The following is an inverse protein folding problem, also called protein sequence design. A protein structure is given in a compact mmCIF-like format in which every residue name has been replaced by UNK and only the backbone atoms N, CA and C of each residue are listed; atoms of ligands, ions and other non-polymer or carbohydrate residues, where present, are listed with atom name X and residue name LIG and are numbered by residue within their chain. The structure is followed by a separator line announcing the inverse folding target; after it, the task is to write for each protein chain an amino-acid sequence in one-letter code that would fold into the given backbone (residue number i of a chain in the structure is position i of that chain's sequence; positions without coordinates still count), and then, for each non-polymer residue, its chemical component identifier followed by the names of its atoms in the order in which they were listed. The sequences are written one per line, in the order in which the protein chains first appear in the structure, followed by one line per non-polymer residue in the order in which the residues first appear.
data_IF_662067299203
#
_entry.id   IF_662067299203
#
_cell.length_a   1.000
_cell.length_b   1.000
_cell.length_c   1.000
_cell.angle_alpha   90.00
_cell.angle_beta   90.00
_cell.angle_gamma   90.00
#
_symmetry.space_group_name_H-M   'P 1'
#
loop_
_entity.id
_entity.type
_entity.pdbx_description
1 polymer ?
#
# COMPACT_ATOMS: atom_id res chain seq x y z
N UNK A 1 0.45 -42.11 2.95
CA UNK A 1 0.34 -43.37 3.91
C UNK A 1 -1.04 -43.33 4.03
N UNK A 2 -1.09 -41.96 5.24
CA UNK A 2 -2.41 -41.67 5.92
C UNK A 2 -3.32 -42.45 4.95
N UNK A 3 -3.74 -41.02 4.26
CA UNK A 3 -4.80 -40.84 2.96
C UNK A 3 -4.80 -41.91 2.27
N UNK A 4 -4.06 -43.22 2.03
CA UNK A 4 -4.57 -44.20 1.06
C UNK A 4 -5.16 -45.64 2.75
N UNK A 5 -4.95 -45.17 3.80
CA UNK A 5 -5.49 -46.43 4.57
C UNK A 5 -6.79 -46.02 5.06
N UNK A 6 -7.29 -44.34 4.70
CA UNK A 6 -8.38 -43.70 5.17
C UNK A 6 -8.96 -44.04 4.24
N UNK A 7 -8.67 -43.96 2.44
CA UNK A 7 -9.44 -44.65 1.44
C UNK A 7 -10.06 -46.30 1.40
N UNK A 8 -8.75 -46.90 1.92
CA UNK A 8 -9.39 -48.35 1.94
C UNK A 8 -9.32 -49.31 3.05
N UNK A 9 -9.29 -48.30 4.25
CA UNK A 9 -9.82 -49.51 5.60
C UNK A 9 -10.71 -49.72 5.55
N UNK A 10 -11.97 -50.02 4.84
CA UNK A 10 -13.61 -50.12 4.92
C UNK A 10 -13.37 -51.56 4.24
N UNK A 11 -12.68 -51.75 3.03
CA UNK A 11 -12.71 -52.50 1.92
C UNK A 11 -11.62 -53.87 2.66
N UNK A 12 -10.62 -53.53 3.11
CA UNK A 12 -9.22 -53.90 3.50
C UNK A 12 -8.80 -54.25 4.87
N UNK A 13 -8.99 -53.29 5.50
CA UNK A 13 -9.18 -53.29 7.19
C UNK A 13 -7.51 -52.80 7.05
N UNK A 14 -7.41 -51.57 8.52
CA UNK A 14 -5.64 -50.91 8.47
C UNK A 14 -4.47 -52.12 8.32
N UNK A 15 -5.12 -53.40 9.15
CA UNK A 15 -3.76 -54.46 9.49
C UNK A 15 -3.13 -54.94 8.21
N UNK A 16 -4.14 -55.85 7.45
CA UNK A 16 -3.42 -55.85 5.99
C UNK A 16 -3.15 -55.04 5.00
N UNK A 17 -3.67 -53.85 5.02
CA UNK A 17 -2.88 -52.84 4.26
C UNK A 17 -1.39 -52.63 4.46
N UNK A 18 -1.34 -52.47 5.89
CA UNK A 18 -0.35 -51.73 5.98
C UNK A 18 1.08 -53.28 6.30
N UNK A 19 0.56 -54.39 6.24
CA UNK A 19 1.48 -55.48 5.93
C UNK A 19 1.65 -55.51 4.54
N UNK A 20 0.79 -55.83 4.02
CA UNK A 20 1.06 -56.24 2.41
C UNK A 20 2.03 -54.90 1.75
N UNK A 21 1.58 -53.54 1.77
CA UNK A 21 2.10 -52.68 1.32
C UNK A 21 3.91 -52.15 2.03
N UNK A 22 4.02 -52.61 3.22
CA UNK A 22 5.30 -53.02 3.98
C UNK A 22 6.14 -53.63 3.66
N UNK A 23 5.76 -54.72 3.01
CA UNK A 23 6.23 -56.17 2.32
C UNK A 23 6.48 -55.90 0.93
N UNK A 24 6.01 -55.12 -0.31
CA UNK A 24 5.77 -54.39 -1.55
C UNK A 24 6.57 -53.24 -1.50
N UNK A 25 6.63 -52.36 -0.89
CA UNK A 25 7.30 -50.91 -0.75
C UNK A 25 9.18 -50.96 -0.37
N UNK A 26 10.02 -50.33 -1.24
CA UNK A 26 11.27 -50.75 -1.21
C UNK A 26 11.68 -49.70 0.62
N UNK A 27 10.74 -48.76 0.31
CA UNK A 27 10.37 -47.55 1.44
C UNK A 27 10.19 -47.98 2.19
N UNK A 28 9.51 -48.87 2.27
CA UNK A 28 8.32 -49.31 3.69
C UNK A 28 6.89 -48.47 3.59
N UNK A 29 6.16 -49.20 4.69
CA UNK A 29 4.99 -48.54 4.86
C UNK A 29 4.63 -48.09 6.20
N UNK A 30 3.60 -47.21 6.21
CA UNK A 30 3.71 -47.53 8.12
C UNK A 30 3.31 -48.58 8.59
N UNK A 31 3.06 -48.42 10.18
CA UNK A 31 2.39 -50.04 10.73
C UNK A 31 1.16 -49.46 11.21
N UNK A 32 0.61 -50.53 11.53
CA UNK A 32 -1.37 -50.42 12.27
C UNK A 32 -1.08 -49.66 13.05
N UNK A 33 0.17 -49.54 14.47
CA UNK A 33 -0.05 -49.26 15.18
C UNK A 33 0.15 -47.51 14.88
N UNK A 34 1.45 -47.33 14.59
CA UNK A 34 1.54 -45.99 13.75
C UNK A 34 0.35 -45.49 13.26
N UNK A 35 -0.39 -45.81 12.20
CA UNK A 35 -1.60 -45.27 11.73
C UNK A 35 -2.55 -45.02 13.40
N UNK A 36 -2.76 -45.74 13.89
CA UNK A 36 -3.56 -45.64 15.02
C UNK A 36 -3.54 -44.28 15.94
N UNK A 37 -1.87 -44.36 16.08
CA UNK A 37 -1.22 -43.10 16.91
C UNK A 37 -1.58 -42.06 16.78
N UNK A 38 -1.23 -41.79 14.81
CA UNK A 38 -1.51 -40.58 14.22
C UNK A 38 -2.86 -40.35 14.29
N UNK A 39 -3.47 -40.97 14.31
CA UNK A 39 -5.18 -40.99 14.06
C UNK A 39 -5.50 -40.28 15.19
N UNK A 40 -5.08 -41.10 16.79
CA UNK A 40 -5.28 -40.34 17.77
C UNK A 40 -4.49 -39.06 18.44
N UNK A 41 -3.68 -39.03 17.96
CA UNK A 41 -2.24 -38.38 18.68
C UNK A 41 -2.94 -36.74 18.47
N UNK A 42 -2.98 -35.57 19.58
CA UNK A 42 -3.31 -34.79 19.53
C UNK A 42 -2.36 -33.98 18.94
N UNK A 43 -2.95 -33.01 18.19
CA UNK A 43 -2.32 -31.61 17.28
C UNK A 43 -1.76 -31.24 17.95
N UNK A 44 -0.47 -30.99 17.70
CA UNK A 44 0.98 -30.35 18.26
C UNK A 44 0.71 -29.11 17.95
N UNK A 45 1.16 -28.52 19.44
CA UNK A 45 1.11 -26.78 20.03
C UNK A 45 1.96 -25.79 18.64
N UNK A 46 2.83 -26.75 17.82
CA UNK A 46 2.99 -26.23 16.68
C UNK A 46 2.61 -26.09 15.36
N UNK A 47 1.63 -27.00 15.31
CA UNK A 47 0.80 -27.52 14.14
C UNK A 47 -0.32 -26.32 14.63
N UNK A 48 -1.02 -26.55 16.00
CA UNK A 48 -2.48 -25.66 16.10
C UNK A 48 -1.73 -24.20 15.98
N UNK A 49 -0.79 -23.84 16.22
CA UNK A 49 -0.34 -22.53 15.94
C UNK A 49 0.31 -22.09 14.58
N UNK A 50 0.71 -23.27 13.63
CA UNK A 50 0.80 -22.74 12.13
C UNK A 50 -0.24 -22.33 11.39
N UNK A 51 -1.65 -23.39 12.02
CA UNK A 51 -2.98 -23.29 11.38
C UNK A 51 -3.61 -22.00 12.11
N UNK A 52 -3.43 -21.92 13.13
CA UNK A 52 -3.99 -20.22 13.60
C UNK A 52 -3.05 -18.99 12.63
N UNK A 53 -1.66 -18.87 12.39
CA UNK A 53 -1.13 -18.02 11.53
C UNK A 53 -1.64 -18.31 10.23
N UNK A 54 -1.91 -19.48 9.64
CA UNK A 54 -2.18 -19.47 8.29
C UNK A 54 -4.19 -18.75 7.98
N UNK A 55 -4.63 -19.17 9.55
CA UNK A 55 -5.61 -18.13 9.01
C UNK A 55 -5.67 -16.97 8.66
N UNK A 56 -4.73 -16.55 10.22
CA UNK A 56 -4.86 -14.68 10.20
C UNK A 56 -4.39 -14.15 8.97
N UNK A 57 -3.34 -15.08 8.02
CA UNK A 57 -2.67 -14.56 7.57
C UNK A 57 -3.71 -14.64 5.70
N UNK A 58 -5.19 -15.82 5.93
CA UNK A 58 -6.40 -15.40 4.80
C UNK A 58 -7.16 -14.87 5.28
N UNK A 59 -7.34 -14.18 6.43
CA UNK A 59 -8.09 -13.29 6.97
C UNK A 59 -7.17 -11.61 6.38
N UNK A 60 -6.01 -11.51 6.61
CA UNK A 60 -5.80 -10.64 6.02
C UNK A 60 -5.60 -10.30 4.29
N UNK A 61 -5.72 -11.26 3.86
CA UNK A 61 -5.41 -11.35 2.23
C UNK A 61 -6.84 -11.26 1.55
N UNK A 62 -8.12 -11.42 2.58
CA UNK A 62 -9.28 -11.69 2.29
C UNK A 62 -9.98 -10.02 2.33
N UNK A 63 -9.13 -9.18 2.61
CA UNK A 63 -9.92 -7.64 2.73
C UNK A 63 -8.92 -6.66 1.05
N UNK A 64 -9.98 -6.51 0.25
CA UNK A 64 -9.47 -6.19 -1.20
C UNK A 64 -7.71 -5.25 -1.02
N UNK A 65 -8.08 -4.43 -0.21
CA UNK A 65 -6.70 -3.51 -0.22
C UNK A 65 -5.19 -4.23 0.64
N UNK A 66 -5.71 -5.09 1.36
CA UNK A 66 -4.61 -5.62 2.44
C UNK A 66 -4.29 -6.65 1.62
N UNK A 67 -4.82 -7.61 0.92
CA UNK A 67 -4.51 -8.19 -0.58
C UNK A 67 -2.95 -7.97 -1.24
N UNK A 68 -2.84 -6.85 -1.34
CA UNK A 68 -1.94 -6.09 -1.80
C UNK A 68 -0.23 -6.54 -0.65
N UNK A 69 -0.51 -6.86 0.49
CA UNK A 69 0.67 -6.95 1.43
C UNK A 69 1.31 -8.12 1.36
N UNK A 70 2.82 -7.92 0.94
CA UNK A 70 3.74 -9.41 0.86
C UNK A 70 4.01 -9.23 2.42
N UNK A 71 4.71 -10.28 2.36
CA UNK A 71 5.11 -10.88 3.44
C UNK A 71 5.57 -10.10 4.85
N UNK A 72 6.84 -9.26 4.77
CA UNK A 72 6.87 -8.37 5.35
C UNK A 72 6.13 -7.04 6.25
N UNK A 73 4.69 -7.06 5.19
CA UNK A 73 3.81 -5.98 5.66
C UNK A 73 2.83 -6.77 6.36
N UNK A 74 2.50 -7.86 6.05
CA UNK A 74 1.78 -8.90 6.39
C UNK A 74 2.55 -9.70 8.40
N UNK A 75 3.55 -9.48 8.18
CA UNK A 75 4.26 -9.69 9.52
C UNK A 75 3.97 -8.44 10.53
N UNK A 76 4.05 -7.26 9.85
CA UNK A 76 4.03 -5.96 10.91
C UNK A 76 2.38 -5.67 11.00
N UNK A 77 1.53 -6.34 10.09
CA UNK A 77 -0.21 -6.35 10.26
C UNK A 77 -0.39 -7.34 11.64
N UNK A 78 -0.15 -8.74 11.45
CA UNK A 78 0.05 -9.33 12.76
C UNK A 78 0.70 -9.22 13.83
N UNK A 79 1.96 -8.67 13.97
CA UNK A 79 2.43 -7.86 15.38
C UNK A 79 1.26 -6.99 15.78
N UNK A 80 0.69 -5.77 14.91
CA UNK A 80 -0.30 -5.01 15.40
C UNK A 80 -1.57 -5.54 15.76
N UNK A 81 -1.86 -7.00 15.44
CA UNK A 81 -2.80 -7.55 15.69
C UNK A 81 -2.74 -8.55 16.96
N UNK A 82 -1.62 -8.13 17.66
CA UNK A 82 -1.41 -8.88 19.35
C UNK A 82 -0.31 -10.00 18.91
N UNK A 83 -0.17 -10.57 17.70
CA UNK A 83 0.93 -11.53 17.83
C UNK A 83 2.17 -11.12 18.82
N UNK A 84 3.12 -12.27 19.35
CA UNK A 84 3.78 -12.11 20.03
C UNK A 84 5.20 -11.89 19.12
N UNK A 85 6.28 -10.84 18.89
CA UNK A 85 7.19 -10.65 18.34
C UNK A 85 8.43 -11.44 18.74
N UNK A 86 8.51 -12.10 20.01
CA UNK A 86 9.40 -12.77 20.18
C UNK A 86 9.22 -14.34 19.73
N UNK A 87 8.04 -14.94 19.60
CA UNK A 87 7.74 -16.08 18.88
C UNK A 87 7.35 -15.55 17.44
N UNK A 88 6.98 -14.76 16.70
CA UNK A 88 6.88 -14.72 15.14
C UNK A 88 7.78 -13.56 14.53
N UNK A 89 8.15 -14.68 13.71
CA UNK A 89 9.74 -14.53 12.59
C UNK A 89 9.07 -14.01 11.26
N UNK A 90 9.65 -13.04 10.55
CA UNK A 90 9.31 -13.03 9.33
C UNK A 90 9.40 -14.31 8.11
N UNK A 91 10.27 -14.96 8.56
CA UNK A 91 10.82 -16.07 7.60
C UNK A 91 9.93 -17.09 7.84
N UNK A 92 9.13 -16.93 8.92
CA UNK A 92 7.81 -17.73 9.37
C UNK A 92 6.69 -17.60 8.29
N UNK A 93 6.48 -16.38 8.52
CA UNK A 93 5.09 -16.15 7.98
C UNK A 93 5.69 -16.31 6.29
N UNK A 94 6.88 -15.43 5.79
CA UNK A 94 7.19 -15.53 4.48
C UNK A 94 6.90 -17.49 4.01
N UNK A 95 6.93 -18.60 4.60
CA UNK A 95 6.70 -19.86 4.38
C UNK A 95 5.38 -20.30 4.62
N UNK A 96 4.80 -19.61 4.93
CA UNK A 96 3.28 -20.03 5.28
C UNK A 96 2.25 -19.34 4.26
N UNK A 97 2.74 -18.01 4.00
CA UNK A 97 2.24 -17.62 2.80
C UNK A 97 2.56 -18.34 1.35
N UNK A 98 3.88 -18.63 1.16
CA UNK A 98 4.63 -19.11 0.49
C UNK A 98 3.35 -20.97 0.02
N UNK A 99 3.61 -21.40 1.27
CA UNK A 99 2.67 -22.68 1.38
C UNK A 99 1.01 -22.68 0.97
N UNK A 100 0.51 -21.21 1.24
CA UNK A 100 -0.72 -20.89 1.38
C UNK A 100 -1.03 -20.51 -0.61
N UNK A 101 0.29 -20.27 -1.23
CA UNK A 101 0.15 -19.52 -2.57
C UNK A 101 0.00 -18.38 -2.21
N UNK A 102 0.11 -17.80 -1.18
CA UNK A 102 -0.12 -16.22 -1.26
C UNK A 102 0.87 -15.29 -1.30
N UNK A 103 0.98 -14.28 -2.49
CA UNK A 103 1.92 -13.16 -2.54
C UNK A 103 1.64 -11.97 -2.57
N UNK A 104 2.19 -10.94 -2.20
CA UNK A 104 1.89 -9.43 -2.21
C UNK A 104 1.83 -9.35 -3.64
N UNK A 105 1.35 -8.03 -4.20
CA UNK A 105 1.34 -7.43 -5.74
C UNK A 105 3.15 -6.82 -6.02
N UNK A 106 3.37 -6.73 -6.81
CA UNK A 106 4.79 -6.33 -7.42
C UNK A 106 4.61 -5.07 -8.30
N UNK A 107 5.40 -4.51 -8.46
CA UNK A 107 5.27 -3.27 -9.31
C UNK A 107 6.09 -3.58 -10.39
N UNK A 108 5.16 -3.67 -11.42
CA UNK A 108 5.64 -4.09 -13.22
C UNK A 108 6.22 -2.93 -13.32
N UNK A 109 7.16 -2.97 -14.28
CA UNK A 109 7.84 -1.69 -15.53
C UNK A 109 6.31 -1.10 -16.27
N UNK A 110 6.43 -0.05 -15.65
CA UNK A 110 5.34 0.82 -15.72
C UNK A 110 5.78 1.40 -17.35
N UNK A 111 5.21 1.63 -18.45
CA UNK A 111 5.10 2.04 -19.63
C UNK A 111 5.58 3.06 -19.32
N UNK A 112 6.63 4.11 -20.07
CA UNK A 112 6.90 5.49 -19.88
C UNK A 112 5.95 6.50 -20.74
N UNK A 113 4.75 7.19 -20.21
CA UNK A 113 3.34 7.72 -20.71
C UNK A 113 3.88 9.21 -20.95
N UNK A 114 4.93 9.70 -20.46
CA UNK A 114 5.48 11.21 -20.51
C UNK A 114 6.61 11.16 -21.16
N UNK A 115 6.72 12.27 -22.00
CA UNK A 115 7.40 12.93 -22.89
C UNK A 115 7.68 14.35 -22.53
N UNK A 116 8.94 14.34 -21.75
CA UNK A 116 9.59 15.71 -20.98
C UNK A 116 9.07 16.81 -22.45
N UNK A 117 8.39 17.84 -21.91
CA UNK A 117 8.59 18.97 -22.48
C UNK A 117 9.64 19.88 -22.64
N UNK A 118 10.08 20.28 -23.65
CA UNK A 118 11.27 21.28 -23.72
C UNK A 118 10.41 22.35 -23.56
N UNK A 119 11.48 22.94 -22.46
CA UNK A 119 10.96 24.16 -22.53
C UNK A 119 11.99 24.62 -20.85
N UNK A 120 12.76 25.72 -20.74
CA UNK A 120 13.49 26.38 -19.14
C UNK A 120 11.87 26.71 -18.71
N UNK A 121 11.77 25.96 -17.54
CA UNK A 121 10.97 26.44 -16.48
C UNK A 121 12.06 27.59 -15.00
N UNK A 122 11.18 28.58 -15.04
CA UNK A 122 11.57 29.96 -14.01
C UNK A 122 11.13 29.22 -12.72
N UNK A 123 11.37 28.35 -12.61
CA UNK A 123 11.03 28.14 -11.01
C UNK A 123 11.66 27.47 -10.21
N UNK A 124 12.81 27.69 -9.23
CA UNK A 124 13.51 27.09 -8.58
C UNK A 124 13.06 25.99 -7.83
N UNK A 125 13.45 24.78 -8.26
CA UNK A 125 13.62 23.02 -7.18
C UNK A 125 14.13 23.69 -6.43
N UNK A 126 13.27 23.69 -5.11
CA UNK A 126 13.61 23.82 -3.32
C UNK A 126 13.68 22.49 -2.99
N UNK A 127 13.72 21.24 -3.81
CA UNK A 127 13.32 20.18 -2.85
C UNK A 127 15.03 19.08 -3.20
N UNK A 128 15.62 19.70 -4.09
CA UNK A 128 16.69 18.75 -4.42
C UNK A 128 16.88 17.36 -3.88
N UNK A 129 15.49 16.95 -4.64
CA UNK A 129 15.38 15.44 -4.31
C UNK A 129 15.54 14.78 -2.75
N UNK A 130 15.22 15.53 -2.45
CA UNK A 130 15.18 15.51 -0.92
C UNK A 130 13.78 16.08 -0.52
N UNK A 131 13.27 14.62 -0.60
CA UNK A 131 11.64 14.30 0.08
C UNK A 131 10.78 13.67 1.42
N UNK A 132 12.41 14.07 2.19
CA UNK A 132 12.30 14.38 3.86
C UNK A 132 12.04 15.28 4.48
N UNK A 133 10.93 15.81 4.89
CA UNK A 133 10.06 16.64 5.79
C UNK A 133 10.18 16.22 7.75
N UNK A 134 10.80 17.39 7.82
CA UNK A 134 11.29 17.42 9.71
C UNK A 134 9.39 17.49 10.23
N UNK A 135 8.64 17.64 9.87
CA UNK A 135 7.24 18.01 10.56
C UNK A 135 6.14 17.93 9.20
N UNK A 136 5.23 17.93 9.27
CA UNK A 136 3.63 18.27 8.54
C UNK A 136 4.06 19.43 7.85
N UNK A 137 2.98 19.39 6.74
CA UNK A 137 3.28 20.94 5.90
C UNK A 137 4.59 21.77 6.39
N UNK A 138 5.60 20.92 5.67
CA UNK A 138 6.58 21.52 5.18
C UNK A 138 7.11 21.52 3.68
N UNK A 139 6.26 20.49 3.15
CA UNK A 139 6.71 19.57 1.74
C UNK A 139 5.66 18.93 1.63
N UNK A 140 4.75 19.85 0.34
CA UNK A 140 3.43 18.90 -0.19
C UNK A 140 4.48 18.45 -1.81
N UNK A 141 3.91 17.25 -2.22
CA UNK A 141 4.75 16.82 -3.82
C UNK A 141 3.30 16.58 -4.35
N UNK A 142 3.03 17.12 -5.75
CA UNK A 142 1.60 16.89 -6.37
C UNK A 142 2.00 16.17 -7.65
N UNK A 143 1.30 15.35 -8.21
CA UNK A 143 1.27 14.67 -9.68
C UNK A 143 -0.10 13.95 -10.02
N UNK A 144 0.15 14.15 -11.06
CA UNK A 144 -1.38 13.86 -12.21
C UNK A 144 -1.14 12.16 -12.44
N UNK A 145 -2.52 11.10 -12.69
CA UNK A 145 -2.03 10.11 -13.14
C UNK A 145 -3.38 10.06 -14.05
N UNK A 146 -2.95 9.06 -15.37
CA UNK A 146 -4.18 8.73 -16.07
C UNK A 146 -4.93 7.06 -15.50
N UNK A 147 -5.78 7.26 -15.63
CA UNK A 147 -6.79 5.60 -15.45
C UNK A 147 -7.86 5.46 -16.87
N UNK A 148 -7.52 4.11 -17.15
CA UNK A 148 -8.11 3.93 -18.17
C UNK A 148 -9.84 3.51 -17.77
N UNK A 149 -10.79 3.96 -18.41
CA UNK A 149 -12.28 3.87 -18.37
C UNK A 149 -12.49 2.48 -19.10
N UNK A 150 -13.91 2.02 -18.71
CA UNK A 150 -14.64 1.07 -19.43
C UNK A 150 -14.99 1.20 -21.00
N UNK A 151 -15.17 2.59 -21.20
CA UNK A 151 -15.59 3.43 -22.35
C UNK A 151 -14.18 3.19 -23.49
N UNK A 152 -12.65 2.90 -22.61
CA UNK A 152 -11.64 2.93 -23.50
C UNK A 152 -11.63 4.88 -23.58
N UNK A 153 -11.80 5.64 -22.71
CA UNK A 153 -11.23 6.92 -22.93
C UNK A 153 -10.36 6.77 -21.57
N UNK A 154 -10.13 8.25 -21.34
CA UNK A 154 -9.18 8.32 -19.72
C UNK A 154 -9.90 8.80 -18.92
N UNK A 155 -9.77 8.80 -17.42
CA UNK A 155 -9.58 9.36 -16.36
C UNK A 155 -8.89 9.96 -16.02
N UNK A 156 -8.88 11.25 -14.76
CA UNK A 156 -7.63 11.32 -14.37
C UNK A 156 -7.57 11.60 -13.12
N UNK A 157 -6.63 11.11 -12.18
CA UNK A 157 -6.71 11.48 -10.54
C UNK A 157 -5.25 12.49 -10.21
N UNK A 158 -5.76 13.61 -9.61
CA UNK A 158 -4.57 14.15 -8.83
C UNK A 158 -4.24 13.73 -7.44
N UNK A 159 -3.16 13.92 -6.94
CA UNK A 159 -2.96 13.60 -5.70
C UNK A 159 -2.07 14.88 -4.99
N UNK A 160 -2.02 15.01 -3.87
CA UNK A 160 -1.57 16.45 -3.02
C UNK A 160 -0.93 14.89 -1.94
N UNK A 161 0.17 15.33 -1.66
CA UNK A 161 0.89 14.48 -0.42
C UNK A 161 1.74 15.09 0.35
N UNK A 162 1.70 14.63 1.56
CA UNK A 162 2.65 15.18 2.80
C UNK A 162 3.70 14.90 2.73
N UNK A 163 5.34 15.12 3.10
CA UNK A 163 6.17 14.24 2.61
C UNK A 163 6.82 13.71 4.18
N UNK A 164 6.33 14.82 5.05
CA UNK A 164 6.53 13.96 6.31
C UNK A 164 5.59 12.60 6.51
N UNK A 165 4.42 13.05 6.35
CA UNK A 165 3.99 11.37 6.95
C UNK A 165 3.29 10.27 6.04
N UNK A 166 3.31 11.05 4.40
CA UNK A 166 3.16 10.18 3.24
C UNK A 166 1.89 10.46 3.15
N UNK A 167 0.85 11.13 3.96
CA UNK A 167 -0.61 11.28 4.09
C UNK A 167 -0.83 12.08 2.77
N UNK A 168 -2.23 11.55 2.18
CA UNK A 168 -2.88 11.98 0.77
C UNK A 168 -3.57 13.18 1.51
N UNK A 169 -3.02 14.41 1.59
CA UNK A 169 -4.01 15.63 1.97
C UNK A 169 -4.93 16.56 0.85
N UNK A 170 -4.51 16.01 0.03
CA UNK A 170 -5.84 16.47 -1.28
C UNK A 170 -5.57 15.36 -2.37
N UNK A 171 -6.65 15.29 -3.09
CA UNK A 171 -6.98 14.53 -4.53
C UNK A 171 -8.16 14.85 -4.85
N UNK A 172 -8.10 14.32 -6.30
CA UNK A 172 -9.32 14.71 -7.22
C UNK A 172 -9.30 13.13 -8.34
N UNK A 173 -10.63 13.61 -8.72
CA UNK A 173 -10.80 12.83 -10.32
C UNK A 173 -11.36 13.62 -11.22
N UNK A 174 -11.28 13.54 -12.38
CA UNK A 174 -12.35 14.30 -13.71
C UNK A 174 -11.71 13.75 -14.70
N UNK A 175 -12.33 13.91 -15.52
CA UNK A 175 -12.44 13.14 -17.40
C UNK A 175 -11.66 13.92 -18.05
N UNK A 176 -10.98 14.97 -17.66
CA UNK A 176 -10.35 16.24 -18.49
C UNK A 176 -8.97 16.10 -17.36
N UNK A 177 -8.18 16.89 -17.84
CA UNK A 177 -6.72 17.24 -17.29
C UNK A 177 -7.01 18.82 -17.12
N UNK A 178 -8.07 19.32 -17.13
CA UNK A 178 -8.11 21.04 -16.93
C UNK A 178 -7.31 21.35 -15.87
N UNK A 179 -6.65 22.38 -15.54
CA UNK A 179 -6.48 22.80 -14.40
C UNK A 179 -7.52 23.29 -13.02
N UNK A 180 -8.57 23.87 -13.61
CA UNK A 180 -9.48 24.22 -12.54
C UNK A 180 -10.30 22.90 -11.94
N UNK A 181 -10.47 22.01 -12.78
CA UNK A 181 -11.37 21.01 -12.33
C UNK A 181 -10.47 19.60 -11.79
N UNK A 182 -9.14 19.39 -12.22
CA UNK A 182 -8.61 18.36 -11.17
C UNK A 182 -7.14 18.86 -10.67
N UNK A 183 -6.11 19.51 -10.76
CA UNK A 183 -5.22 19.66 -10.14
C UNK A 183 -5.35 20.61 -8.81
N UNK A 184 -6.25 21.56 -9.13
CA UNK A 184 -6.35 22.56 -8.07
C UNK A 184 -7.66 22.22 -7.37
N UNK A 185 -8.81 21.36 -7.93
CA UNK A 185 -9.43 20.55 -6.73
C UNK A 185 -8.46 20.09 -5.86
N UNK A 186 -7.49 19.00 -6.02
CA UNK A 186 -6.50 18.48 -4.85
C UNK A 186 -5.90 19.48 -4.21
N UNK A 187 -5.27 20.86 -4.76
CA UNK A 187 -4.79 21.94 -4.24
C UNK A 187 -5.55 22.06 -2.90
N UNK A 188 -6.46 22.72 -3.38
CA UNK A 188 -8.26 22.96 -2.29
C UNK A 188 -8.12 22.42 -1.06
N UNK A 189 -8.06 20.76 -1.06
CA UNK A 189 -8.13 19.82 -0.28
C UNK A 189 -6.48 20.05 0.40
N UNK A 190 -5.78 20.31 -0.05
CA UNK A 190 -4.48 20.40 1.03
C UNK A 190 -4.31 21.74 1.24
N UNK A 191 -4.52 22.76 1.07
CA UNK A 191 -4.79 23.83 1.67
C UNK A 191 -5.93 24.02 3.02
N UNK A 192 -7.30 23.67 3.07
CA UNK A 192 -7.75 23.35 3.73
C UNK A 192 -7.79 22.35 4.87
N UNK A 193 -6.39 21.27 4.60
CA UNK A 193 -6.00 20.38 5.25
C UNK A 193 -4.69 21.16 6.05
N UNK A 194 -4.09 21.78 5.46
CA UNK A 194 -2.76 22.40 5.64
C UNK A 194 -3.00 23.74 7.14
N UNK A 195 -4.36 24.27 6.37
CA UNK A 195 -5.42 25.66 7.45
C UNK A 195 -5.35 24.83 8.79
N UNK A 196 -5.58 23.89 8.89
CA UNK A 196 -6.44 23.36 10.31
C UNK A 196 -5.25 22.06 10.73
N UNK A 197 -4.15 22.51 10.64
CA UNK A 197 -2.67 21.48 11.03
C UNK A 197 -1.33 22.39 11.21
N UNK A 198 -1.54 23.67 10.92
CA UNK A 198 -0.57 24.27 11.51
C UNK A 198 -0.07 25.47 10.21
N UNK A 199 -1.18 25.38 9.29
CA UNK A 199 -0.75 26.28 8.36
C UNK A 199 -0.20 26.27 7.06
N UNK A 200 0.09 27.32 6.28
CA UNK A 200 0.37 27.05 5.00
C UNK A 200 1.58 28.01 4.61
N UNK A 201 1.94 28.48 5.11
CA UNK A 201 2.92 30.10 5.31
C UNK A 201 4.39 29.22 5.19
N UNK A 202 5.00 29.22 4.22
CA UNK A 202 6.60 28.33 3.43
C UNK A 202 6.35 27.36 3.25
N UNK A 203 5.43 26.68 2.89
CA UNK A 203 5.57 25.12 2.60
C UNK A 203 5.62 25.13 1.71
N UNK A 204 6.84 24.51 1.06
CA UNK A 204 6.95 23.91 -0.29
C UNK A 204 6.09 23.08 -0.93
N UNK A 205 5.28 23.21 -2.34
CA UNK A 205 4.59 22.91 -3.10
C UNK A 205 5.60 22.64 -4.19
N UNK A 206 5.96 21.25 -4.10
CA UNK A 206 6.39 20.78 -5.27
C UNK A 206 5.46 19.82 -6.23
N UNK A 207 5.90 20.19 -7.66
CA UNK A 207 5.01 19.45 -8.80
C UNK A 207 6.47 19.25 -10.13
N UNK A 208 6.00 18.16 -10.97
CA UNK A 208 6.49 18.31 -12.40
C UNK A 208 6.15 19.10 -13.16
N UNK A 209 6.83 19.33 -14.34
CA UNK A 209 6.59 20.54 -14.97
C UNK A 209 5.13 20.42 -16.05
N UNK A 210 4.33 19.69 -15.77
CA UNK A 210 3.18 19.50 -16.12
C UNK A 210 2.40 21.22 -16.39
N UNK A 211 1.68 21.60 -17.63
CA UNK A 211 1.30 22.47 -18.16
C UNK A 211 0.13 22.97 -17.12
N UNK A 212 -0.58 22.10 -16.63
CA UNK A 212 -1.56 22.24 -15.31
C UNK A 212 -0.68 22.84 -14.53
N UNK A 213 -0.03 22.43 -13.54
CA UNK A 213 0.84 23.28 -12.73
C UNK A 213 1.61 24.35 -12.68
N UNK A 214 1.89 24.86 -14.15
CA UNK A 214 2.94 25.68 -14.03
C UNK A 214 1.87 26.80 -14.48
N UNK A 215 0.57 26.48 -14.73
CA UNK A 215 -0.50 27.41 -15.16
C UNK A 215 -0.62 29.13 -14.36
N UNK A 216 -0.68 30.24 -14.78
CA UNK A 216 -1.28 31.04 -13.99
C UNK A 216 -2.10 30.84 -13.01
N UNK A 217 -3.10 30.40 -12.45
CA UNK A 217 -4.21 30.23 -11.75
C UNK A 217 -4.19 29.22 -10.81
N UNK A 218 -3.10 28.42 -11.17
CA UNK A 218 -2.47 27.03 -10.26
C UNK A 218 -1.37 27.86 -8.97
N UNK A 219 -0.45 28.85 -9.48
CA UNK A 219 0.75 29.44 -9.77
C UNK A 219 -0.11 30.57 -8.87
N UNK A 220 -0.99 31.04 -8.97
CA UNK A 220 -1.49 32.23 -8.37
C UNK A 220 -1.83 31.64 -6.70
N UNK A 221 -2.71 30.80 -6.81
CA UNK A 221 -3.46 29.85 -5.95
C UNK A 221 -2.76 29.97 -4.57
N UNK A 222 -1.46 28.78 -5.06
CA UNK A 222 -0.18 28.54 -4.22
C UNK A 222 0.10 29.43 -3.43
N UNK A 223 0.84 30.70 -4.54
CA UNK A 223 1.14 31.94 -4.09
C UNK A 223 0.36 32.89 -2.51
N UNK A 224 -0.98 33.00 -3.02
CA UNK A 224 -2.37 33.86 -2.26
C UNK A 224 -2.16 32.83 -0.32
N UNK A 225 -2.00 31.54 -0.29
CA UNK A 225 -1.71 31.10 0.81
C UNK A 225 -0.28 31.08 1.47
N UNK A 226 0.18 31.78 0.76
CA UNK A 226 2.15 31.78 1.20
C UNK A 226 3.05 30.37 0.82
N UNK A 227 2.19 29.74 0.16
CA UNK A 227 3.00 28.75 -0.14
C UNK A 227 4.32 29.07 -0.86
N UNK A 228 5.23 27.73 -0.95
CA UNK A 228 6.50 28.37 -1.90
C UNK A 228 6.39 27.27 -3.18
N UNK A 229 6.18 27.66 -4.41
CA UNK A 229 5.96 26.66 -5.62
C UNK A 229 7.13 26.36 -6.39
N UNK A 230 7.81 25.22 -6.58
CA UNK A 230 8.52 24.57 -6.36
C UNK A 230 8.74 23.84 -7.57
N UNK A 231 9.66 23.25 -8.48
CA UNK A 231 9.19 22.69 -9.40
C UNK A 231 10.54 21.73 -9.40
N UNK A 232 10.73 20.21 -10.30
CA UNK A 232 12.09 19.39 -10.69
C UNK A 232 12.58 20.09 -11.65
N UNK A 233 13.86 19.65 -12.51
CA UNK A 233 14.56 19.64 -13.54
C UNK A 233 13.64 19.09 -14.69
N UNK A 234 13.93 19.87 -15.53
CA UNK A 234 12.92 19.66 -17.11
C UNK A 234 13.81 18.39 -17.60
N UNK A 235 12.80 17.09 -17.55
CA UNK A 235 13.31 15.67 -17.83
C UNK A 235 13.93 14.88 -17.16
N UNK A 236 13.80 15.20 -15.73
CA UNK A 236 14.64 14.27 -14.74
C UNK A 236 13.29 13.65 -13.89
N UNK A 237 12.78 12.50 -13.80
CA UNK A 237 11.84 11.69 -13.35
C UNK A 237 12.35 11.50 -12.04
N UNK A 238 13.66 11.63 -11.41
CA UNK A 238 13.80 11.43 -10.02
C UNK A 238 13.34 12.62 -9.09
N UNK A 239 13.24 14.03 -9.73
CA UNK A 239 12.75 14.89 -9.23
C UNK A 239 11.32 14.79 -8.88
N UNK A 240 10.41 14.09 -9.21
CA UNK A 240 9.13 13.81 -8.12
C UNK A 240 8.75 12.42 -8.13
N UNK A 241 9.82 11.71 -7.50
CA UNK A 241 9.51 10.41 -7.17
C UNK A 241 8.76 9.92 -6.33
N UNK A 242 8.66 10.81 -5.30
CA UNK A 242 7.80 10.41 -3.96
C UNK A 242 6.54 10.27 -4.86
N UNK A 243 5.92 11.31 -5.46
CA UNK A 243 4.65 11.34 -6.26
C UNK A 243 4.39 10.80 -7.32
N UNK A 244 5.63 9.35 -8.29
CA UNK A 244 5.21 8.95 -8.73
C UNK A 244 5.30 7.52 -7.90
N UNK A 245 5.91 7.15 -7.00
CA UNK A 245 5.52 6.55 -5.98
C UNK A 245 4.15 6.34 -5.87
N UNK A 246 3.38 7.89 -5.12
CA UNK A 246 2.42 7.19 -4.71
C UNK A 246 1.31 6.61 -6.10
N UNK A 247 1.57 7.48 -7.09
CA UNK A 247 0.66 7.07 -8.66
C UNK A 247 0.95 5.49 -9.16
N UNK A 248 2.25 4.82 -8.86
CA UNK A 248 2.79 3.41 -9.09
C UNK A 248 1.97 2.93 -7.57
N UNK A 249 2.21 3.12 -6.83
CA UNK A 249 1.13 2.53 -5.85
C UNK A 249 -0.72 2.70 -6.25
N UNK A 250 -1.22 3.70 -6.19
CA UNK A 250 -2.26 3.75 -6.93
C UNK A 250 -2.65 2.75 -7.74
N UNK A 251 -1.74 2.74 -9.14
CA UNK A 251 -2.44 1.92 -10.11
C UNK A 251 -1.81 0.44 -10.03
N UNK A 252 -1.15 0.05 -9.24
CA UNK A 252 -0.90 -1.05 -8.59
C UNK A 252 -1.85 -1.68 -7.34
N UNK A 253 -2.25 -1.13 -6.58
CA UNK A 253 -3.12 -1.44 -5.35
C UNK A 253 -4.43 -1.31 -5.80
N UNK A 254 -4.91 -0.46 -7.14
CA UNK A 254 -5.98 -0.16 -6.63
C UNK A 254 -6.13 -0.38 -8.54
N UNK A 255 -6.10 0.44 -9.29
CA UNK A 255 -6.46 0.31 -10.83
C UNK A 255 -6.43 -1.00 -11.55
N UNK A 256 -5.49 -1.88 -11.57
CA UNK A 256 -4.92 -2.72 -12.43
C UNK A 256 -5.57 -4.18 -11.32
N UNK A 257 -6.01 -4.27 -10.05
CA UNK A 257 -6.93 -4.63 -9.65
C UNK A 257 -8.08 -5.42 -9.55
N UNK A 258 -9.04 -4.25 -10.58
CA UNK A 258 -10.47 -3.46 -10.26
C UNK A 258 -10.72 -4.19 -12.50
N UNK A 259 -11.86 -4.42 -12.60
CA UNK A 259 -12.01 -4.44 -13.91
C UNK A 259 -12.89 -2.60 -14.57
N UNK A 260 -11.92 -2.24 -15.21
CA UNK A 260 -11.83 -0.86 -15.83
C UNK A 260 -13.01 0.15 -15.06
N UNK A 261 -13.47 1.33 -14.70
CA UNK A 261 -14.12 2.25 -14.21
C UNK A 261 -15.22 2.84 -15.21
N UNK A 262 -16.68 2.31 -14.26
CA UNK A 262 -17.52 2.79 -15.43
C UNK A 262 -17.72 3.84 -15.79
N UNK A 263 -17.66 4.96 -14.88
CA UNK A 263 -17.78 6.23 -14.92
C UNK A 263 -16.63 6.73 -14.09
N UNK A 264 -17.28 8.35 -14.02
CA UNK A 264 -16.20 9.35 -13.19
C UNK A 264 -17.01 9.32 -11.57
N UNK A 265 -17.98 9.22 -11.21
CA UNK A 265 -18.56 8.77 -9.87
C UNK A 265 -17.72 7.07 -9.77
N UNK A 266 -17.65 6.37 -10.38
CA UNK A 266 -17.10 4.93 -9.73
C UNK A 266 -15.51 4.82 -9.87
N UNK A 267 -15.09 6.03 -10.23
CA UNK A 267 -13.88 6.29 -10.19
C UNK A 267 -13.17 6.96 -8.75
N UNK A 268 -13.67 7.83 -8.66
CA UNK A 268 -14.25 8.91 -7.49
C UNK A 268 -14.15 7.92 -6.41
N UNK A 269 -14.92 7.25 -6.60
CA UNK A 269 -15.91 6.32 -4.87
C UNK A 269 -14.55 5.62 -4.82
N UNK A 270 -13.87 4.60 -5.70
CA UNK A 270 -12.88 3.97 -5.64
C UNK A 270 -11.52 4.65 -5.44
N UNK A 271 -11.58 5.60 -6.20
CA UNK A 271 -10.18 6.55 -5.35
C UNK A 271 -10.28 7.22 -3.36
N UNK A 272 -11.43 7.87 -3.18
CA UNK A 272 -11.79 7.86 -1.93
C UNK A 272 -11.64 6.75 -0.92
N UNK A 273 -12.44 5.51 -1.37
CA UNK A 273 -11.92 4.36 -0.47
C UNK A 273 -10.16 4.12 -0.36
N UNK A 274 -9.33 3.90 -0.97
CA UNK A 274 -8.09 3.73 -1.54
C UNK A 274 -7.70 4.85 -0.81
N UNK A 275 -7.86 6.15 -0.80
CA UNK A 275 -7.45 7.57 -0.28
C UNK A 275 -7.34 7.14 1.32
N UNK A 276 -8.55 7.04 2.23
CA UNK A 276 -9.13 6.54 3.36
C UNK A 276 -8.10 5.53 4.10
N UNK A 277 -8.26 4.42 2.72
CA UNK A 277 -7.13 3.16 3.52
C UNK A 277 -5.84 3.76 3.21
N UNK A 278 -5.04 4.04 2.27
CA UNK A 278 -3.98 4.89 2.76
C UNK A 278 -3.48 5.61 3.55
N UNK A 279 -4.20 6.80 3.73
CA UNK A 279 -3.80 7.49 5.18
C UNK A 279 -4.13 6.80 6.91
N UNK A 280 -5.55 5.87 6.61
CA UNK A 280 -5.64 5.30 7.83
C UNK A 280 -5.27 3.58 8.11
N UNK A 281 -5.08 2.96 7.41
CA UNK A 281 -4.90 1.62 7.63
C UNK A 281 -3.76 1.09 7.14
N UNK A 282 -3.39 1.82 5.76
CA UNK A 282 -2.14 0.93 4.83
C UNK A 282 -0.87 1.00 5.48
N UNK A 283 0.22 0.02 5.81
CA UNK A 283 1.69 0.55 6.61
C UNK A 283 2.33 0.69 5.66
N UNK A 284 2.88 1.66 5.63
CA UNK A 284 3.87 2.12 5.08
C UNK A 284 5.76 2.00 5.57
N UNK A 285 6.65 0.93 4.56
CA UNK A 285 7.84 0.79 5.26
C UNK A 285 8.58 2.00 5.61
N UNK A 286 8.78 3.03 4.92
CA UNK A 286 9.17 4.18 4.71
C UNK A 286 9.16 4.61 6.28
N UNK A 287 7.83 4.59 7.10
CA UNK A 287 7.24 5.08 8.22
C UNK A 287 7.73 3.84 9.40
N UNK A 288 8.33 2.89 8.97
CA UNK A 288 8.13 1.73 9.81
C UNK A 288 7.42 1.02 10.24
N UNK A 289 6.65 0.76 8.80
CA UNK A 289 5.46 0.10 8.97
C UNK A 289 4.13 0.79 10.03
N UNK A 290 4.27 1.98 10.14
CA UNK A 290 2.85 2.69 10.84
C UNK A 290 2.09 3.14 9.25
N UNK A 291 1.36 3.68 9.62
CA UNK A 291 -0.07 4.88 9.11
C UNK A 291 0.55 6.09 9.01
N UNK A 292 0.34 6.77 8.18
CA UNK A 292 0.23 8.17 7.76
C UNK A 292 -0.35 8.78 8.71
N UNK A 293 -1.83 8.84 9.19
CA UNK A 293 -2.26 8.98 10.38
C UNK A 293 -1.72 8.56 11.70
N UNK A 294 -0.95 7.35 12.21
CA UNK A 294 -0.30 7.34 13.45
C UNK A 294 0.93 7.53 13.38
N UNK A 295 1.79 8.51 12.12
CA UNK A 295 2.69 9.49 12.47
C UNK A 295 2.32 10.70 12.95
N UNK A 296 1.19 11.27 11.78
CA UNK A 296 0.87 12.38 12.70
C UNK A 296 -0.04 12.86 13.56
N UNK A 297 -0.33 11.51 14.31
CA UNK A 297 -1.10 12.04 15.81
C UNK A 297 -0.21 11.75 16.52
N UNK A 298 1.21 11.09 16.66
CA UNK A 298 2.41 10.73 17.01
C UNK A 298 3.16 12.69 17.22
N UNK A 299 3.31 12.93 15.99
CA UNK A 299 3.90 14.28 16.37
C UNK A 299 3.32 15.28 16.85
N UNK A 300 1.51 15.54 16.48
CA UNK A 300 1.24 16.68 17.09
C UNK A 300 0.77 15.97 18.86
N UNK A 301 0.79 14.83 19.18
CA UNK A 301 0.85 14.64 20.63
C UNK A 301 1.94 15.12 20.96
N UNK A 302 2.99 14.60 20.74
CA UNK A 302 4.43 15.16 21.11
C UNK A 302 4.67 17.10 21.36
N UNK A 303 4.26 17.71 20.45
CA UNK A 303 4.33 19.32 20.10
C UNK A 303 3.03 19.56 21.33
N UNK A 304 2.12 19.09 21.84
CA UNK A 304 1.19 19.72 22.55
C UNK A 304 2.22 19.33 24.06
N UNK A 305 2.33 17.75 24.45
CA UNK A 305 2.87 17.68 25.53
C UNK A 305 4.53 18.57 25.61
N UNK A 306 4.41 18.96 24.75
CA UNK A 306 6.18 20.23 24.65
C UNK A 306 5.54 21.27 25.02
N UNK A 307 3.84 21.63 24.69
CA UNK A 307 3.76 23.46 24.70
C UNK A 307 2.75 23.25 26.33
N UNK A 308 2.61 22.20 26.77
CA UNK A 308 2.09 21.89 28.12
C UNK A 308 3.34 22.00 29.25
N UNK A 309 4.46 21.84 28.64
CA UNK A 309 5.86 21.89 29.83
C UNK A 309 6.39 22.65 29.85
N UNK A 310 6.25 23.72 28.74
CA UNK A 310 6.59 25.37 29.43
C UNK A 310 5.41 26.32 30.03
#
# INVERSE_FOLDING_TARGET
MVAYIDEYQERFKVGPICRVLSGSLDCGFLTSRGYRMFKTRPVSRMAARHEALARDILEIHSDFFMAVYGYRKVHAQLLAQGWDPSELGRDQVARVMRGLGIKGVRRGKTPVTTRPAKGAGGRPDLVNRKFDAEAPNRLHVADITYVRMASGSFGYAAFVTDAFARRIVGWACATTMGTEELPLQALEQAIAWAASHGGTQGLAHHSDHGIQYISTVYTTRVKEYGMLPSTGTVGDSYDNAMAESVNGAYKTELVWRRKPFADLADLELATFQWVSWWNSKRLHQSLGYRTPQAVETEYYRHQAAQAASL
#
